data_IF_507387754890
#
_entry.id   IF_507387754890
#
_cell.length_a   1.000
_cell.length_b   1.000
_cell.length_c   1.000
_cell.angle_alpha   90.00
_cell.angle_beta   90.00
_cell.angle_gamma   90.00
#
_symmetry.space_group_name_H-M   'P 1'
#
loop_
_entity.id
_entity.type
_entity.pdbx_description
1 polymer ?
#
# COMPACT_ATOMS: atom_id res chain seq x y z
N UNK A 1 -1.19 3.17 -13.23
CA UNK A 1 0.11 3.55 -13.52
C UNK A 1 0.77 3.81 -12.53
N UNK A 2 0.41 5.26 -12.63
CA UNK A 2 1.44 6.55 -12.10
C UNK A 2 1.47 5.85 -10.42
N UNK A 3 0.42 5.49 -9.26
CA UNK A 3 0.73 4.86 -8.14
C UNK A 3 1.20 4.03 -8.01
N UNK A 4 1.23 2.71 -9.00
CA UNK A 4 1.76 1.99 -9.27
C UNK A 4 3.42 1.90 -9.08
N UNK A 5 3.85 2.38 -10.02
CA UNK A 5 4.87 2.79 -10.86
C UNK A 5 5.76 3.72 -9.14
N UNK A 6 5.30 4.98 -8.45
CA UNK A 6 5.31 5.70 -7.56
C UNK A 6 6.15 5.33 -6.62
N UNK A 7 5.10 4.50 -6.07
CA UNK A 7 5.03 3.60 -4.83
C UNK A 7 6.46 2.62 -4.83
N UNK A 8 6.56 2.06 -5.80
CA UNK A 8 7.57 0.74 -5.78
C UNK A 8 9.05 1.42 -5.92
N UNK A 9 8.87 2.58 -6.90
CA UNK A 9 9.80 3.53 -6.83
C UNK A 9 10.68 4.45 -5.75
N UNK A 10 9.69 5.02 -5.00
CA UNK A 10 10.11 5.16 -3.59
C UNK A 10 10.41 4.28 -2.66
N UNK A 11 9.70 2.93 -2.47
CA UNK A 11 10.40 1.63 -1.66
C UNK A 11 11.56 1.42 -1.60
N UNK A 12 11.73 1.21 -3.21
CA UNK A 12 13.11 1.09 -3.76
C UNK A 12 14.47 2.34 -3.34
N UNK A 13 14.10 3.30 -3.27
CA UNK A 13 14.98 4.32 -2.58
C UNK A 13 15.06 4.52 -1.29
N UNK A 14 13.87 4.10 -0.24
CA UNK A 14 14.05 4.31 0.76
C UNK A 14 14.80 3.03 1.37
N UNK A 15 14.60 1.71 0.39
CA UNK A 15 14.88 0.21 0.49
C UNK A 15 16.65 0.72 0.40
N UNK A 16 17.24 1.55 -0.43
CA UNK A 16 18.37 1.71 -1.07
C UNK A 16 19.23 2.72 0.37
N UNK A 17 18.65 3.42 0.92
CA UNK A 17 19.03 4.10 1.88
C UNK A 17 18.91 3.53 3.31
N UNK A 18 18.62 2.37 3.73
CA UNK A 18 18.63 1.82 5.21
C UNK A 18 19.09 0.31 4.43
N UNK A 19 19.15 -0.43 3.54
CA UNK A 19 20.07 -1.65 3.34
C UNK A 19 21.32 -1.64 2.42
N UNK A 20 22.75 -2.12 3.09
CA UNK A 20 23.61 -1.85 2.63
C UNK A 20 23.94 -3.11 1.12
N UNK A 21 22.52 -3.61 0.76
CA UNK A 21 22.65 -4.33 -0.58
C UNK A 21 22.14 -3.27 -1.39
N UNK A 22 22.05 -4.11 -2.68
CA UNK A 22 21.96 -3.52 -3.92
C UNK A 22 20.12 -4.00 -3.95
N UNK A 23 19.41 -2.83 -4.62
CA UNK A 23 18.18 -2.80 -4.82
C UNK A 23 17.52 -3.15 -6.23
N UNK A 24 17.24 -4.16 -7.11
CA UNK A 24 17.12 -4.72 -8.43
C UNK A 24 15.52 -4.21 -8.77
N UNK A 25 15.39 -3.63 -9.63
CA UNK A 25 14.07 -3.23 -10.58
C UNK A 25 13.48 -3.74 -11.47
N UNK A 26 12.25 -4.81 -11.15
CA UNK A 26 11.75 -5.40 -12.35
C UNK A 26 10.84 -5.25 -13.04
N UNK A 27 11.07 -4.83 -14.05
CA UNK A 27 9.87 -4.93 -14.98
C UNK A 27 8.90 -5.24 -15.70
N UNK A 28 7.64 -5.66 -15.28
CA UNK A 28 6.95 -6.78 -15.98
C UNK A 28 6.30 -6.42 -16.33
N UNK A 29 5.62 -6.04 -17.51
CA UNK A 29 4.59 -5.30 -18.52
C UNK A 29 4.10 -4.34 -18.00
N UNK A 30 3.57 -3.92 -17.61
CA UNK A 30 2.98 -2.12 -16.93
C UNK A 30 3.23 -2.06 -15.20
N UNK A 31 4.12 -3.08 -14.67
CA UNK A 31 4.07 -3.28 -13.34
C UNK A 31 5.96 -3.00 -12.81
N UNK A 32 6.53 -1.78 -12.26
CA UNK A 32 7.26 -1.69 -11.83
C UNK A 32 7.63 -2.31 -10.50
N UNK A 33 8.42 -3.06 -9.93
CA UNK A 33 8.78 -3.57 -8.82
C UNK A 33 10.09 -3.80 -8.47
N UNK A 34 10.08 -3.38 -6.86
CA UNK A 34 11.43 -3.09 -6.37
C UNK A 34 11.33 -3.87 -5.40
N UNK A 35 12.84 -5.19 -5.75
CA UNK A 35 13.03 -6.52 -5.12
C UNK A 35 13.41 -6.09 -4.33
N UNK A 36 13.09 -6.74 -2.68
CA UNK A 36 14.43 -6.13 -1.64
C UNK A 36 14.50 -7.57 -1.30
N UNK A 37 15.72 -7.67 -1.16
CA UNK A 37 16.75 -8.65 -0.78
C UNK A 37 16.39 -8.79 1.10
N UNK A 38 15.72 -10.06 0.78
CA UNK A 38 15.20 -10.45 2.74
C UNK A 38 17.19 -10.96 2.93
N UNK A 39 17.82 -9.79 3.98
CA UNK A 39 19.12 -10.59 4.59
C UNK A 39 19.45 -10.54 5.86
N UNK A 40 19.69 -11.89 6.73
CA UNK A 40 20.16 -11.96 8.12
C UNK A 40 20.59 -10.88 9.09
N UNK A 41 20.79 -9.82 8.66
CA UNK A 41 21.87 -8.61 9.40
C UNK A 41 21.11 -7.89 10.06
N UNK A 42 19.41 -7.68 8.85
CA UNK A 42 18.72 -6.33 9.15
C UNK A 42 17.29 -7.38 10.20
N UNK A 43 16.46 -6.54 10.62
CA UNK A 43 15.64 -7.16 11.57
C UNK A 43 14.15 -7.20 11.11
N UNK A 44 13.54 -7.91 11.74
CA UNK A 44 11.98 -7.90 11.13
C UNK A 44 11.54 -6.88 10.93
N UNK A 45 11.49 -5.66 11.89
CA UNK A 45 11.26 -4.62 11.73
C UNK A 45 11.36 -3.37 10.84
N UNK A 46 12.45 -3.63 9.91
CA UNK A 46 13.20 -2.83 9.18
C UNK A 46 12.04 -3.48 7.88
N UNK A 47 12.58 -4.50 7.89
CA UNK A 47 11.72 -4.97 6.73
C UNK A 47 9.95 -4.92 6.53
N UNK A 48 9.35 -4.83 7.65
CA UNK A 48 8.17 -4.58 7.80
C UNK A 48 7.79 -3.51 7.85
N UNK A 49 8.45 -2.21 7.88
CA UNK A 49 8.34 -1.09 7.35
C UNK A 49 8.77 -0.76 6.26
N UNK A 50 9.76 -1.27 5.52
CA UNK A 50 9.94 -1.56 4.00
C UNK A 50 8.69 -1.73 3.38
N UNK A 51 8.32 -3.20 3.52
CA UNK A 51 6.91 -3.47 2.86
C UNK A 51 5.96 -2.62 2.81
N UNK A 52 5.63 -2.20 4.17
CA UNK A 52 4.61 -0.74 4.34
C UNK A 52 4.35 0.11 3.88
N UNK A 53 5.99 0.61 3.07
CA UNK A 53 5.57 1.95 2.43
C UNK A 53 5.02 1.85 1.20
N UNK A 54 4.66 0.99 0.36
CA UNK A 54 3.62 1.38 -0.45
C UNK A 54 2.03 1.59 0.19
N UNK A 55 1.64 0.55 0.98
CA UNK A 55 0.59 1.46 1.58
C UNK A 55 0.28 2.80 2.47
N UNK A 56 1.76 3.18 3.44
CA UNK A 56 2.01 4.46 3.80
C UNK A 56 1.67 5.29 3.25
N UNK A 57 2.26 5.32 1.59
CA UNK A 57 2.28 6.26 0.69
C UNK A 57 1.24 6.75 -0.16
N UNK A 58 0.41 5.88 0.35
CA UNK A 58 -1.30 5.43 -0.46
C UNK A 58 -2.22 6.44 0.50
N UNK A 59 -1.62 5.93 1.86
CA UNK A 59 -2.45 7.04 2.98
C UNK A 59 -2.45 8.15 3.19
N UNK A 60 -1.27 9.15 2.93
CA UNK A 60 -0.37 10.26 2.74
C UNK A 60 -0.76 10.85 1.61
N UNK A 61 -0.77 10.08 0.16
CA UNK A 61 -1.41 10.53 -0.73
C UNK A 61 -3.16 10.84 -0.96
N UNK A 62 -3.94 9.80 -0.25
CA UNK A 62 -5.29 9.92 0.39
C UNK A 62 -5.46 11.20 1.16
N UNK A 63 -4.86 11.78 2.14
CA UNK A 63 -4.65 12.54 3.24
C UNK A 63 -4.61 13.37 2.34
N UNK A 64 -3.23 13.96 1.84
CA UNK A 64 -2.93 15.00 1.15
C UNK A 64 -3.96 15.68 0.61
N UNK A 65 -4.69 14.53 -0.75
CA UNK A 65 -5.51 14.81 -1.47
C UNK A 65 -6.88 15.46 -0.78
N UNK A 66 -7.03 14.81 0.50
CA UNK A 66 -8.43 15.67 1.04
C UNK A 66 -8.44 16.85 1.81
N UNK A 67 -7.35 17.02 2.10
CA UNK A 67 -6.60 18.54 2.76
C UNK A 67 -6.70 19.23 1.39
N UNK A 68 -6.23 18.99 0.20
CA UNK A 68 -6.23 19.56 -1.08
C UNK A 68 -7.65 19.77 -1.46
N UNK A 69 -8.71 19.14 -1.40
CA UNK A 69 -9.80 19.01 -1.37
C UNK A 69 -11.03 20.11 -0.74
N UNK A 70 -10.15 20.71 0.48
CA UNK A 70 -11.00 21.76 1.26
C UNK A 70 -10.10 23.13 0.46
N UNK A 71 -9.39 23.11 -0.36
CA UNK A 71 -9.05 24.39 -0.85
C UNK A 71 -9.52 24.62 -2.28
N UNK A 72 -9.31 24.20 -2.83
CA UNK A 72 -9.61 23.70 -4.20
C UNK A 72 -11.41 24.28 -4.88
N UNK A 73 -11.42 25.64 -5.34
CA UNK A 73 -12.48 25.74 -5.99
C UNK A 73 -12.76 25.43 -7.05
N UNK A 74 -12.07 24.92 -8.33
CA UNK A 74 -12.17 24.51 -9.55
C UNK A 74 -12.81 23.09 -9.43
N UNK A 75 -13.94 22.69 -10.11
CA UNK A 75 -14.42 21.33 -9.84
C UNK A 75 -14.01 20.53 -11.00
N UNK A 76 -13.09 20.74 -12.03
CA UNK A 76 -12.03 19.75 -12.37
C UNK A 76 -11.43 19.11 -11.74
N UNK A 77 -10.20 20.01 -11.16
CA UNK A 77 -9.10 19.85 -10.39
C UNK A 77 -10.05 18.66 -8.94
N UNK A 78 -10.93 18.95 -8.41
CA UNK A 78 -11.47 18.15 -7.45
C UNK A 78 -11.90 16.74 -7.65
N UNK A 79 -12.38 17.14 -8.87
CA UNK A 79 -13.22 15.42 -9.50
C UNK A 79 -12.07 14.58 -9.79
N UNK A 80 -10.82 15.49 -9.94
CA UNK A 80 -9.94 14.65 -10.18
C UNK A 80 -8.91 14.21 -8.94
N UNK A 81 -8.58 14.63 -7.68
CA UNK A 81 -8.25 14.58 -6.66
C UNK A 81 -9.13 13.78 -6.07
N UNK A 82 -10.75 13.38 -6.35
CA UNK A 82 -11.81 12.56 -6.28
C UNK A 82 -10.90 11.34 -6.46
N UNK A 83 -11.27 11.25 -7.91
CA UNK A 83 -10.72 9.74 -8.65
C UNK A 83 -8.88 9.52 -8.23
N UNK A 84 -8.51 10.36 -7.76
CA UNK A 84 -7.06 9.98 -7.42
C UNK A 84 -6.81 9.42 -5.87
N UNK A 85 -8.06 9.43 -4.89
CA UNK A 85 -8.38 9.19 -3.82
C UNK A 85 -8.63 7.41 -3.86
N UNK A 86 -10.07 7.25 -5.01
CA UNK A 86 -10.33 6.03 -5.40
C UNK A 86 -9.63 5.26 -5.67
N UNK A 87 -8.49 5.68 -7.01
CA UNK A 87 -7.03 5.04 -6.96
C UNK A 87 -6.25 4.47 -6.04
N UNK A 88 -6.21 5.11 -5.26
CA UNK A 88 -4.97 4.70 -4.12
C UNK A 88 -6.07 3.80 -3.19
N UNK A 89 -7.15 3.93 -2.66
CA UNK A 89 -7.95 3.11 -1.97
C UNK A 89 -8.10 2.05 -2.96
N UNK A 90 -8.58 1.47 -4.11
CA UNK A 90 -8.59 0.38 -4.71
C UNK A 90 -6.91 -0.34 -4.85
N UNK A 91 -5.89 0.80 -4.78
CA UNK A 91 -4.53 -0.24 -4.74
C UNK A 91 -4.51 -0.40 -2.76
N UNK A 92 -4.47 -0.05 -2.48
CA UNK A 92 -4.53 -0.73 -1.05
C UNK A 92 -5.40 -2.10 -0.75
N UNK A 93 -6.98 -1.82 -1.33
CA UNK A 93 -7.55 -2.73 -1.30
C UNK A 93 -7.08 -4.26 -2.05
N UNK A 94 -6.41 -4.03 -3.08
CA UNK A 94 -5.68 -4.98 -3.97
C UNK A 94 -4.52 -5.39 -3.31
N UNK A 95 -3.58 -4.69 -2.53
CA UNK A 95 -2.39 -5.12 -2.38
C UNK A 95 -2.50 -6.02 -0.78
N UNK A 96 -3.76 -5.45 -0.38
CA UNK A 96 -3.97 -6.33 1.16
C UNK A 96 -4.58 -7.78 0.69
N UNK A 97 -5.41 -7.68 0.03
CA UNK A 97 -6.33 -9.24 -1.20
C UNK A 97 -5.06 -10.10 -1.36
N UNK A 98 -3.90 -9.57 -1.94
CA UNK A 98 -3.36 -10.56 -2.62
C UNK A 98 -2.67 -10.99 -1.42
N UNK A 99 -1.87 -10.09 -0.23
CA UNK A 99 -0.96 -10.59 0.75
C UNK A 99 -1.75 -11.72 1.53
N UNK A 100 -3.00 -11.24 1.53
CA UNK A 100 -4.01 -12.34 2.21
C UNK A 100 -4.08 -14.10 1.75
N UNK A 101 -4.39 -13.75 0.13
CA UNK A 101 -4.36 -14.55 -0.44
C UNK A 101 -2.86 -15.78 -0.46
N UNK A 102 -1.76 -14.55 -0.80
CA UNK A 102 -0.57 -15.61 -0.71
C UNK A 102 -0.60 -16.38 0.43
N UNK A 103 -0.81 -15.31 1.51
CA UNK A 103 -0.69 -16.58 2.90
C UNK A 103 -1.62 -17.74 3.23
N UNK A 104 -2.51 -17.38 2.78
CA UNK A 104 -4.03 -18.05 2.81
C UNK A 104 -3.91 -19.92 1.49
N UNK A 105 -2.79 -19.48 0.72
CA UNK A 105 -2.37 -20.39 -0.52
C UNK A 105 -1.18 -20.61 0.23
N UNK A 106 -0.75 -20.82 1.36
CA UNK A 106 0.29 -21.33 1.70
C UNK A 106 1.37 -20.95 1.27
N UNK A 107 1.61 -19.83 0.19
CA UNK A 107 2.55 -18.83 -0.43
C UNK A 107 3.03 -19.46 -1.80
N UNK A 108 1.77 -20.44 -2.42
CA UNK A 108 1.85 -20.58 -3.72
C UNK A 108 2.07 -19.14 -4.98
N UNK A 109 1.65 -18.37 -4.56
CA UNK A 109 2.89 -17.14 -5.43
C UNK A 109 3.59 -16.24 -4.16
N UNK A 110 4.02 -15.65 -4.99
CA UNK A 110 4.87 -14.28 -3.80
C UNK A 110 4.15 -13.08 -3.83
N UNK A 111 4.24 -12.88 -2.51
CA UNK A 111 3.99 -11.23 -2.18
C UNK A 111 4.93 -10.94 -1.61
N UNK A 112 5.02 -9.53 -1.06
CA UNK A 112 5.69 -8.65 -0.18
C UNK A 112 5.35 -9.61 1.44
N UNK A 113 4.14 -9.66 1.91
CA UNK A 113 3.67 -9.60 2.88
C UNK A 113 3.79 -11.49 2.93
N UNK A 114 3.82 -11.92 2.24
CA UNK A 114 3.98 -13.71 2.66
C UNK A 114 6.00 -13.97 2.34
N UNK A 115 6.60 -13.53 1.59
CA UNK A 115 7.97 -13.30 2.21
C UNK A 115 8.29 -12.83 3.39
N UNK A 116 7.78 -11.72 3.85
CA UNK A 116 8.42 -11.33 4.93
C UNK A 116 7.84 -12.33 6.25
N UNK A 117 7.10 -12.65 5.93
CA UNK A 117 6.31 -13.34 7.21
C UNK A 117 6.93 -15.14 7.19
N UNK A 118 7.55 -15.55 5.67
CA UNK A 118 8.31 -16.90 6.03
C UNK A 118 9.33 -16.27 6.66
N UNK A 119 10.23 -15.22 6.26
CA UNK A 119 11.19 -14.42 7.32
C UNK A 119 11.30 -14.61 8.44
N UNK A 120 10.14 -13.96 8.97
CA UNK A 120 10.00 -14.11 10.34
C UNK A 120 9.98 -15.37 11.33
N UNK A 121 10.16 -16.43 10.47
CA UNK A 121 9.93 -18.01 11.37
C UNK A 121 8.88 -18.17 11.76
N UNK A 122 7.55 -17.50 11.30
CA UNK A 122 6.09 -17.23 12.09
C UNK A 122 5.51 -18.93 11.82
N UNK A 123 4.83 -19.50 12.71
CA UNK A 123 3.86 -20.64 12.28
C UNK A 123 2.78 -20.05 11.49
N UNK A 124 2.52 -21.00 10.60
CA UNK A 124 1.52 -20.51 9.89
C UNK A 124 -0.01 -19.98 10.49
N UNK A 125 -0.38 -20.50 11.60
CA UNK A 125 -1.37 -19.89 12.68
C UNK A 125 -1.29 -18.52 12.82
N UNK A 126 0.45 -18.20 13.15
CA UNK A 126 0.72 -16.84 13.43
C UNK A 126 0.74 -15.41 12.18
N UNK A 127 0.90 -16.36 11.12
CA UNK A 127 1.09 -15.79 9.89
C UNK A 127 -0.10 -15.29 9.85
N UNK A 128 -1.61 -16.65 9.76
CA UNK A 128 -2.83 -16.29 9.66
C UNK A 128 -3.37 -14.97 10.31
N UNK A 129 -3.09 -14.77 11.70
CA UNK A 129 -3.28 -13.82 12.75
C UNK A 129 -3.21 -12.54 12.58
N UNK A 130 -1.49 -12.52 12.34
CA UNK A 130 -0.98 -11.33 11.71
C UNK A 130 -1.88 -10.18 10.57
N UNK A 131 -2.14 -11.32 9.30
CA UNK A 131 -2.83 -11.33 8.13
C UNK A 131 -3.98 -10.51 8.59
N UNK A 132 -5.02 -11.39 9.44
CA UNK A 132 -6.51 -10.81 10.19
C UNK A 132 -6.46 -9.77 11.04
N UNK A 133 -5.29 -9.49 11.70
CA UNK A 133 -4.93 -7.83 12.70
C UNK A 133 -4.63 -6.75 10.82
N UNK A 134 -3.98 -6.84 9.98
CA UNK A 134 -3.26 -6.17 9.22
C UNK A 134 -4.65 -5.85 8.32
N UNK A 135 -5.31 -6.75 7.84
CA UNK A 135 -6.58 -6.29 7.57
C UNK A 135 -7.60 -5.64 8.00
N UNK A 136 -7.74 -5.82 9.28
CA UNK A 136 -8.91 -5.18 10.35
C UNK A 136 -8.41 -3.48 10.18
N UNK A 137 -7.35 -2.81 10.81
CA UNK A 137 -6.64 -2.48 10.91
C UNK A 137 -7.00 -1.25 9.13
N UNK A 138 -6.76 -1.74 8.09
CA UNK A 138 -6.86 -1.36 7.03
C UNK A 138 -8.30 -0.73 6.63
N UNK A 139 -9.55 -1.94 6.84
CA UNK A 139 -10.43 -2.14 6.74
C UNK A 139 -10.96 -0.81 6.98
N UNK A 140 -11.03 -0.51 8.66
CA UNK A 140 -11.04 0.48 9.70
C UNK A 140 -10.53 1.56 8.73
N UNK A 141 -9.22 2.07 8.12
CA UNK A 141 -9.14 3.02 7.68
C UNK A 141 -9.88 3.33 6.46
N UNK A 142 -10.03 2.45 5.62
CA UNK A 142 -10.77 2.67 4.33
C UNK A 142 -11.62 3.08 4.91
N UNK A 143 -12.45 2.47 5.69
CA UNK A 143 -14.02 2.92 6.10
C UNK A 143 -14.23 4.16 5.86
N UNK A 144 -13.23 4.82 7.02
CA UNK A 144 -13.37 6.28 7.70
C UNK A 144 -13.19 7.14 6.19
N UNK A 145 -11.88 6.87 5.72
CA UNK A 145 -11.36 6.96 4.02
C UNK A 145 -12.80 7.43 3.22
N UNK A 146 -13.34 6.33 3.03
CA UNK A 146 -14.41 6.19 1.97
C UNK A 146 -15.86 7.20 2.62
N UNK A 147 -16.09 7.23 4.19
CA UNK A 147 -17.61 8.08 4.68
C UNK A 147 -16.64 9.63 4.21
N UNK A 148 -15.54 9.96 4.52
CA UNK A 148 -15.23 11.17 4.59
C UNK A 148 -15.12 11.30 2.66
N UNK A 149 -14.83 10.61 1.90
CA UNK A 149 -15.19 11.02 0.38
C UNK A 149 -16.53 11.13 0.12
N UNK A 150 -17.17 10.24 0.77
CA UNK A 150 -19.10 10.43 0.42
C UNK A 150 -19.20 11.89 0.47
N UNK A 151 -18.86 12.61 1.80
CA UNK A 151 -19.50 14.04 2.08
C UNK A 151 -18.87 15.11 0.76
N UNK A 152 -17.74 14.47 0.28
CA UNK A 152 -17.21 15.75 -0.25
C UNK A 152 -17.81 15.34 -1.81
N UNK A 153 -18.48 14.37 -2.17
CA UNK A 153 -19.42 13.73 -3.41
C UNK A 153 -20.87 14.44 -3.47
N UNK A 154 -21.47 14.63 -2.00
CA UNK A 154 -22.95 14.61 -2.41
C UNK A 154 -22.88 15.92 -2.08
N UNK A 155 -21.84 16.78 -1.96
CA UNK A 155 -21.83 18.55 -1.96
C UNK A 155 -21.75 18.64 -3.71
N UNK A 156 -21.21 17.93 -4.86
CA UNK A 156 -21.45 18.09 -6.11
C UNK A 156 -23.14 17.69 -6.78
N UNK A 157 -23.69 17.06 -5.70
CA UNK A 157 -25.53 16.53 -6.36
C UNK A 157 -25.83 18.05 -5.94
N UNK A 158 -25.87 18.67 -5.05
CA UNK A 158 -26.91 19.75 -4.47
C UNK A 158 -26.33 21.03 -5.21
N UNK A 159 -25.47 21.07 -6.13
CA UNK A 159 -25.49 22.49 -7.36
C UNK A 159 -25.47 22.02 -8.46
#
# INVERSE_FOLDING_TARGET
ALVLYFNEWIKGLVAASVLSTPIEYVFNGIILTAVVPLTVGNSFLTYAYLFSIPLLLSFIFIEGSAVALKKIINTNLRTGLVIFQLVNIGFILVNVFVGILSVVLKNSFQSGWSRLLEFSEYSYPKQLVFMLFLVLLLFAYINFASNRLRKYITIFKGK
#
